data_IF_685204331231
#
_entry.id   IF_685204331231
#
_cell.length_a   1.000
_cell.length_b   1.000
_cell.length_c   1.000
_cell.angle_alpha   90.00
_cell.angle_beta   90.00
_cell.angle_gamma   90.00
#
_symmetry.space_group_name_H-M   'P 1'
#
loop_
_entity.id
_entity.type
_entity.pdbx_description
1 polymer ?
#
# COMPACT_ATOMS: atom_id res chain seq x y z
N UNK A 1 -23.80 -25.12 -11.18
CA UNK A 1 -24.90 -24.35 -10.14
C UNK A 1 -24.43 -22.84 -10.10
N UNK A 2 -25.11 -21.74 -11.26
CA UNK A 2 -24.49 -20.56 -10.72
C UNK A 2 -24.93 -19.41 -9.74
N UNK A 3 -23.76 -18.80 -8.82
CA UNK A 3 -24.23 -18.27 -7.53
C UNK A 3 -25.74 -17.09 -7.87
N UNK A 4 -26.18 -16.63 -7.24
CA UNK A 4 -26.77 -15.86 -7.15
C UNK A 4 -26.64 -14.48 -6.98
N UNK A 5 -26.92 -13.75 -7.96
CA UNK A 5 -25.86 -12.34 -8.11
C UNK A 5 -27.30 -11.95 -7.08
N UNK A 6 -26.65 -10.73 -6.04
CA UNK A 6 -27.47 -10.01 -5.04
C UNK A 6 -27.82 -9.12 -6.09
N UNK A 7 -29.33 -8.98 -6.50
CA UNK A 7 -30.27 -7.95 -6.81
C UNK A 7 -30.83 -6.87 -6.05
N UNK A 8 -30.25 -5.88 -5.83
CA UNK A 8 -31.48 -4.75 -5.20
C UNK A 8 -32.63 -4.57 -5.82
N UNK A 9 -33.72 -4.98 -5.35
CA UNK A 9 -34.98 -4.30 -6.05
C UNK A 9 -35.68 -3.35 -6.03
N UNK A 10 -35.38 -2.43 -4.74
CA UNK A 10 -35.79 -1.16 -4.64
C UNK A 10 -35.02 -0.82 -3.85
N UNK A 11 -34.80 0.94 -3.89
CA UNK A 11 -33.97 2.16 -3.12
C UNK A 11 -35.16 2.89 -2.90
N UNK A 12 -34.48 3.32 -1.19
CA UNK A 12 -35.81 4.40 -0.40
C UNK A 12 -34.76 5.20 -0.26
N UNK A 13 -35.39 6.85 -1.28
CA UNK A 13 -34.54 7.77 -0.87
C UNK A 13 -35.01 8.87 0.38
N UNK A 14 -34.16 9.32 0.60
CA UNK A 14 -34.20 10.23 1.93
C UNK A 14 -35.37 11.03 1.86
N UNK A 15 -35.91 11.81 1.32
CA UNK A 15 -37.38 12.17 1.41
C UNK A 15 -38.59 10.59 1.36
N UNK A 16 -38.20 9.85 2.14
CA UNK A 16 -39.04 8.59 1.48
C UNK A 16 -39.39 8.11 0.71
N UNK A 17 -39.25 8.83 -0.20
CA UNK A 17 -40.08 7.51 -1.65
C UNK A 17 -39.34 6.83 -2.29
N UNK A 18 -40.15 5.79 -3.04
CA UNK A 18 -39.16 4.38 -3.46
C UNK A 18 -39.17 4.55 -4.74
N UNK A 19 -37.74 3.80 -5.20
CA UNK A 19 -37.57 3.97 -6.45
C UNK A 19 -37.13 2.01 -6.70
N UNK A 20 -37.67 1.12 -7.68
CA UNK A 20 -37.09 0.21 -8.48
C UNK A 20 -36.69 0.40 -9.39
N UNK A 21 -36.29 1.60 -10.32
CA UNK A 21 -35.63 1.61 -11.43
C UNK A 21 -34.23 1.39 -11.30
N UNK A 22 -33.88 0.58 -12.06
CA UNK A 22 -32.07 0.18 -11.93
C UNK A 22 -31.45 1.48 -12.15
N UNK A 23 -31.45 2.24 -13.19
CA UNK A 23 -30.94 3.33 -13.80
C UNK A 23 -30.91 4.77 -12.62
N UNK A 24 -31.63 4.63 -11.92
CA UNK A 24 -32.06 5.75 -11.20
C UNK A 24 -31.52 5.11 -9.96
N UNK A 25 -31.52 3.74 -9.26
CA UNK A 25 -31.46 3.38 -8.25
C UNK A 25 -29.48 3.03 -8.32
N UNK A 26 -29.03 3.44 -9.37
CA UNK A 26 -27.48 3.26 -9.63
C UNK A 26 -26.83 4.51 -9.58
N UNK A 27 -27.92 5.67 -10.02
CA UNK A 27 -27.66 6.78 -10.04
C UNK A 27 -27.44 7.61 -8.88
N UNK A 28 -28.55 7.12 -8.28
CA UNK A 28 -28.54 7.60 -6.30
C UNK A 28 -27.35 6.86 -6.10
N UNK A 29 -26.96 5.45 -5.62
CA UNK A 29 -25.82 4.71 -5.51
C UNK A 29 -24.46 5.45 -5.81
N UNK A 30 -24.50 6.01 -7.22
CA UNK A 30 -23.10 6.83 -7.49
C UNK A 30 -22.85 8.22 -6.86
N UNK A 31 -24.13 8.57 -6.91
CA UNK A 31 -23.94 9.99 -6.30
C UNK A 31 -23.58 9.88 -4.25
N UNK A 32 -24.28 8.88 -3.84
CA UNK A 32 -23.98 8.69 -2.88
C UNK A 32 -22.31 8.35 -2.85
N UNK A 33 -22.10 7.28 -3.30
CA UNK A 33 -20.73 7.15 -3.30
C UNK A 33 -19.16 8.30 -3.85
N UNK A 34 -19.90 9.29 -4.45
CA UNK A 34 -19.23 10.48 -5.09
C UNK A 34 -18.75 11.23 -3.82
N UNK A 35 -19.90 11.49 -2.90
CA UNK A 35 -20.62 12.67 -1.84
C UNK A 35 -19.50 11.64 -0.53
N UNK A 36 -19.29 10.28 -0.40
CA UNK A 36 -18.19 9.59 0.58
C UNK A 36 -17.10 9.78 0.47
N UNK A 37 -16.91 9.63 -1.32
CA UNK A 37 -15.70 9.92 -1.46
C UNK A 37 -14.75 10.83 -2.05
N UNK A 38 -15.69 11.84 -2.07
CA UNK A 38 -15.34 13.30 -2.42
C UNK A 38 -14.34 13.56 -1.09
N UNK A 39 -13.46 14.70 -1.40
CA UNK A 39 -12.33 15.29 -0.25
C UNK A 39 -13.24 16.17 0.76
N UNK A 40 -13.43 15.91 1.63
CA UNK A 40 -13.41 16.78 2.69
C UNK A 40 -12.96 18.38 2.10
N UNK A 41 -14.01 19.03 2.43
CA UNK A 41 -12.77 20.51 2.72
C UNK A 41 -11.91 20.88 3.83
N UNK A 42 -10.79 20.58 3.00
CA UNK A 42 -9.59 20.60 4.03
C UNK A 42 -9.30 22.11 4.55
N UNK A 43 -8.97 22.58 6.00
CA UNK A 43 -8.51 23.64 6.07
C UNK A 43 -7.91 24.34 5.11
N UNK A 44 -8.26 25.40 4.76
CA UNK A 44 -7.53 26.15 3.70
C UNK A 44 -5.82 26.53 3.85
N UNK A 45 -5.70 26.44 5.27
CA UNK A 45 -4.52 27.13 5.86
C UNK A 45 -3.41 25.45 5.66
N UNK A 46 -3.69 24.63 5.95
CA UNK A 46 -3.54 22.82 5.91
C UNK A 46 -3.24 23.03 4.57
N UNK A 47 -4.08 23.18 3.81
CA UNK A 47 -3.64 22.79 2.05
C UNK A 47 -2.71 23.82 1.76
N UNK A 48 -2.49 25.14 1.74
CA UNK A 48 -1.28 25.60 1.70
C UNK A 48 -0.39 25.64 1.82
N UNK A 49 -0.30 25.24 3.05
CA UNK A 49 1.07 24.65 4.08
C UNK A 49 1.38 22.86 3.40
N UNK A 50 0.58 22.61 3.12
CA UNK A 50 1.04 21.63 2.36
C UNK A 50 1.34 21.66 1.07
N UNK A 51 1.25 22.43 0.41
CA UNK A 51 0.91 22.66 -1.45
C UNK A 51 2.01 23.84 -1.54
N UNK A 52 2.80 24.58 -0.55
CA UNK A 52 3.47 25.46 -0.35
C UNK A 52 5.14 25.13 -1.34
N UNK A 53 5.24 24.00 -0.81
CA UNK A 53 6.51 23.46 -1.41
C UNK A 53 6.32 22.51 -2.73
N UNK A 54 5.73 21.94 -3.12
CA UNK A 54 4.98 21.52 -4.20
C UNK A 54 5.49 22.25 -5.66
N UNK A 55 6.23 21.41 -6.82
CA UNK A 55 5.95 22.44 -7.97
C UNK A 55 4.80 22.23 -8.71
N UNK A 56 4.24 23.77 -8.50
CA UNK A 56 2.90 24.05 -9.12
C UNK A 56 3.12 23.66 -10.62
N UNK A 57 1.97 22.79 -11.32
CA UNK A 57 1.93 22.43 -12.47
C UNK A 57 1.62 23.92 -13.48
N UNK A 58 2.12 23.81 -14.77
CA UNK A 58 2.18 25.26 -15.56
C UNK A 58 0.23 25.16 -15.98
N UNK A 59 0.08 26.15 -16.08
CA UNK A 59 -1.56 26.11 -16.64
C UNK A 59 -1.83 25.19 -17.63
N UNK A 60 -0.56 25.57 -18.84
CA UNK A 60 -0.86 24.44 -19.88
C UNK A 60 -0.69 22.72 -19.52
N UNK A 61 0.29 22.35 -18.74
CA UNK A 61 0.01 21.28 -17.87
C UNK A 61 -1.22 20.53 -17.49
N UNK A 62 -1.64 21.84 -16.49
CA UNK A 62 -2.74 21.44 -15.79
C UNK A 62 -4.35 21.30 -16.79
N UNK A 63 -4.14 21.94 -17.42
CA UNK A 63 -5.33 21.54 -18.61
C UNK A 63 -5.17 20.34 -19.69
N UNK A 64 -3.94 19.76 -20.04
CA UNK A 64 -3.52 18.77 -20.78
C UNK A 64 -4.09 17.33 -19.77
N UNK A 65 -3.64 17.95 -18.70
CA UNK A 65 -4.19 16.61 -17.38
C UNK A 65 -5.49 16.71 -17.27
N UNK A 66 -6.39 17.93 -17.15
CA UNK A 66 -7.81 17.67 -16.62
C UNK A 66 -8.46 17.43 -18.39
N UNK A 67 -7.82 17.55 -19.41
CA UNK A 67 -9.01 16.85 -20.76
C UNK A 67 -8.34 15.01 -20.83
N UNK A 68 -7.15 15.13 -20.47
CA UNK A 68 -6.84 13.15 -20.31
C UNK A 68 -7.83 12.55 -19.61
N UNK A 69 -7.66 13.03 -17.95
CA UNK A 69 -8.71 12.75 -16.95
C UNK A 69 -10.16 12.71 -17.40
N UNK A 70 -10.84 13.34 -18.98
CA UNK A 70 -12.29 13.47 -18.76
C UNK A 70 -12.64 12.39 -20.35
N UNK A 71 -11.77 12.08 -21.21
CA UNK A 71 -12.10 10.72 -21.35
C UNK A 71 -12.37 9.01 -20.96
N UNK A 72 -14.00 9.12 -21.14
CA UNK A 72 -14.66 7.88 -20.42
C UNK A 72 -14.43 6.45 -20.37
N UNK A 73 -14.72 6.23 -19.66
CA UNK A 73 -13.74 4.68 -19.05
C UNK A 73 -12.97 4.31 -19.12
N UNK A 74 -12.07 4.86 -18.54
CA UNK A 74 -11.33 4.09 -16.55
C UNK A 74 -11.07 4.45 -15.99
N UNK A 75 -11.56 5.81 -15.00
CA UNK A 75 -10.50 6.88 -14.35
C UNK A 75 -9.80 6.55 -13.10
N UNK A 76 -10.82 5.41 -11.97
CA UNK A 76 -9.82 5.58 -10.63
C UNK A 76 -9.28 4.68 -10.96
N UNK A 77 -8.92 3.56 -11.82
CA UNK A 77 -8.24 2.66 -11.58
C UNK A 77 -6.82 2.74 -12.18
N UNK A 78 -6.68 3.04 -13.45
CA UNK A 78 -5.73 3.72 -14.19
C UNK A 78 -4.98 4.86 -13.86
N UNK A 79 -5.60 6.00 -13.02
CA UNK A 79 -5.12 6.59 -12.47
C UNK A 79 -3.92 5.90 -11.15
N UNK A 80 -4.57 5.23 -10.37
CA UNK A 80 -3.93 4.21 -9.60
C UNK A 80 -2.73 3.66 -10.45
N UNK A 81 -2.68 2.77 -11.07
CA UNK A 81 -2.06 2.27 -12.36
C UNK A 81 -0.69 3.38 -12.32
N UNK A 82 -1.14 4.79 -13.00
CA UNK A 82 -0.16 5.28 -13.53
C UNK A 82 0.43 6.02 -12.14
N UNK A 83 -0.37 6.44 -10.91
CA UNK A 83 0.63 6.44 -10.14
C UNK A 83 1.46 5.45 -9.36
N UNK A 84 1.07 4.11 -9.58
CA UNK A 84 1.87 3.08 -9.23
C UNK A 84 3.15 2.81 -10.01
N UNK A 85 3.14 3.30 -11.19
CA UNK A 85 4.06 3.18 -12.33
C UNK A 85 5.42 4.75 -12.16
N UNK A 86 5.00 5.53 -12.05
CA UNK A 86 5.38 6.56 -11.82
C UNK A 86 6.18 6.19 -10.21
N UNK A 87 5.48 5.86 -9.17
CA UNK A 87 6.45 5.83 -8.09
C UNK A 87 7.63 4.38 -8.42
N UNK A 88 7.07 3.39 -9.28
CA UNK A 88 8.25 2.19 -9.10
C UNK A 88 9.28 2.92 -10.35
N UNK A 89 9.10 3.58 -11.32
CA UNK A 89 9.73 3.64 -12.36
C UNK A 89 10.50 5.10 -12.79
N UNK A 90 9.68 6.04 -12.49
CA UNK A 90 9.45 7.43 -12.64
C UNK A 90 10.59 8.11 -11.68
N UNK A 91 11.93 8.49 -11.98
CA UNK A 91 12.82 9.19 -10.59
C UNK A 91 12.59 10.70 -10.63
N UNK A 92 13.11 11.16 -9.46
CA UNK A 92 12.81 12.70 -8.63
C UNK A 92 11.79 13.31 -9.39
N UNK A 93 10.24 12.97 -8.97
CA UNK A 93 8.77 13.74 -8.52
C UNK A 93 9.06 14.28 -7.08
N UNK A 94 9.29 15.55 -7.43
CA UNK A 94 8.83 15.87 -6.06
C UNK A 94 7.99 15.86 -5.09
N UNK A 95 7.15 14.82 -5.42
CA UNK A 95 5.57 14.20 -4.46
C UNK A 95 6.21 12.79 -3.95
N UNK A 96 7.26 12.28 -4.75
CA UNK A 96 7.77 10.60 -4.88
C UNK A 96 8.14 10.66 -3.21
N UNK A 97 8.96 11.84 -2.87
CA UNK A 97 9.57 12.15 -1.41
C UNK A 97 8.45 12.14 -0.37
N UNK A 98 7.03 12.42 -0.54
CA UNK A 98 6.10 12.43 0.28
C UNK A 98 4.94 11.18 0.21
N UNK A 99 5.02 10.63 -1.04
CA UNK A 99 4.51 9.50 -1.01
C UNK A 99 5.62 8.65 -0.47
N UNK A 100 6.54 8.05 -0.32
CA UNK A 100 7.77 7.45 0.43
C UNK A 100 7.70 7.84 1.70
N UNK A 101 7.63 8.74 2.55
CA UNK A 101 7.08 9.09 3.65
C UNK A 101 5.74 8.32 4.25
N UNK A 102 4.70 8.22 3.48
CA UNK A 102 3.67 7.60 3.79
C UNK A 102 3.96 6.59 3.84
N UNK A 103 4.51 5.55 2.92
CA UNK A 103 4.43 4.27 2.43
C UNK A 103 5.04 3.45 3.82
N UNK A 104 6.46 4.45 3.98
CA UNK A 104 7.28 4.10 5.27
C UNK A 104 6.44 3.42 6.23
N UNK A 105 5.60 4.63 6.97
CA UNK A 105 4.31 4.50 8.17
C UNK A 105 3.96 2.63 8.13
N UNK A 106 3.78 2.03 6.81
CA UNK A 106 2.79 0.41 7.09
C UNK A 106 3.97 -0.48 7.41
N UNK A 107 3.14 -0.48 9.06
CA UNK A 107 3.48 -1.38 9.72
C UNK A 107 4.54 -1.26 10.08
N UNK A 108 5.58 0.05 10.32
CA UNK A 108 6.91 0.42 10.56
C UNK A 108 7.73 -0.12 9.84
N UNK A 109 7.34 -1.07 8.61
CA UNK A 109 8.63 -1.75 7.98
C UNK A 109 9.78 -0.98 6.83
N UNK A 110 8.92 0.43 6.45
CA UNK A 110 10.22 1.07 5.89
C UNK A 110 10.31 0.45 4.41
N UNK A 111 9.61 -0.36 3.62
CA UNK A 111 9.69 -0.75 2.43
C UNK A 111 9.53 0.00 1.31
N UNK A 112 8.79 1.01 1.34
CA UNK A 112 9.03 1.70 0.13
C UNK A 112 8.35 1.46 -0.95
N UNK A 113 8.94 1.13 -2.04
CA UNK A 113 8.56 0.21 -3.20
C UNK A 113 8.26 -0.81 -3.54
N UNK A 114 9.15 -1.49 -2.36
CA UNK A 114 9.50 -3.28 -2.34
C UNK A 114 7.89 -3.46 -1.89
N UNK A 115 6.68 -2.75 -1.16
CA UNK A 115 5.60 -3.29 -1.21
C UNK A 115 4.85 -3.56 -1.75
N UNK A 116 5.02 -3.13 -3.23
CA UNK A 116 4.28 -3.36 -4.41
C UNK A 116 4.59 -4.79 -4.81
N UNK A 117 5.59 -5.62 -4.08
CA UNK A 117 5.98 -7.27 -4.34
C UNK A 117 5.49 -7.83 -3.18
N UNK A 118 5.29 -7.70 -2.21
CA UNK A 118 5.06 -7.89 -1.17
C UNK A 118 3.34 -8.96 -1.30
N UNK A 119 3.00 -9.82 -0.14
CA UNK A 119 1.74 -10.29 0.19
C UNK A 119 0.96 -8.81 0.78
N UNK A 120 0.60 -8.07 -0.02
CA UNK A 120 -0.49 -7.47 0.82
C UNK A 120 -2.27 -7.60 1.38
N UNK A 121 -2.54 -8.28 0.78
CA UNK A 121 -3.01 -9.47 1.85
C UNK A 121 -3.19 -9.77 3.23
N UNK A 122 -1.78 -9.60 3.59
CA UNK A 122 -1.52 -10.21 5.08
C UNK A 122 -0.85 -9.22 6.18
N UNK A 123 -0.92 -7.61 5.30
CA UNK A 123 -0.31 -6.47 6.03
C UNK A 123 -1.73 -5.56 6.03
N UNK A 124 -1.25 -5.16 7.53
CA UNK A 124 -1.91 -3.79 7.65
C UNK A 124 -1.63 -2.60 6.91
N UNK A 125 -2.53 -1.80 6.07
CA UNK A 125 -2.66 -0.72 5.42
C UNK A 125 -3.02 0.15 6.30
N UNK A 126 -3.72 0.11 7.61
CA UNK A 126 -4.44 1.01 8.09
C UNK A 126 -3.97 2.29 8.19
N UNK A 127 -2.29 2.64 8.22
CA UNK A 127 -1.22 3.40 8.55
C UNK A 127 -0.79 4.36 7.81
N UNK A 128 -1.89 4.26 6.37
CA UNK A 128 -1.79 4.88 4.85
C UNK A 128 -3.12 5.11 4.78
N UNK A 129 -3.18 6.33 3.50
CA UNK A 129 -4.34 7.20 3.39
C UNK A 129 -5.10 6.10 2.25
N UNK A 130 -6.15 5.75 2.00
CA UNK A 130 -6.97 5.29 1.22
C UNK A 130 -6.68 5.41 0.24
N UNK A 131 -5.90 6.39 -0.18
CA UNK A 131 -5.38 6.26 -1.77
C UNK A 131 -4.69 5.59 -2.12
N UNK A 132 -3.43 5.53 -1.18
CA UNK A 132 -2.67 4.71 -1.11
C UNK A 132 -2.72 2.92 -0.98
N UNK A 133 -3.54 3.27 0.24
CA UNK A 133 -4.27 1.33 0.32
C UNK A 133 -4.47 1.03 -1.53
N UNK A 134 -5.79 1.95 -1.78
CA UNK A 134 -6.55 1.68 -3.14
C UNK A 134 -5.01 1.57 -4.45
N UNK A 135 -4.37 2.13 -3.78
CA UNK A 135 -2.92 2.04 -5.49
C UNK A 135 -2.29 0.70 -4.86
N UNK A 136 -2.09 0.11 -3.70
CA UNK A 136 -1.20 -1.13 -3.49
C UNK A 136 -2.26 -1.92 -3.93
N UNK A 137 -3.70 -1.97 -3.46
CA UNK A 137 -4.76 -2.60 -3.65
C UNK A 137 -4.60 -3.25 -5.16
N UNK A 138 -4.83 -1.95 -5.74
CA UNK A 138 -4.87 -1.89 -7.01
C UNK A 138 -4.45 -2.51 -8.39
N UNK A 139 -2.88 -2.68 -7.30
CA UNK A 139 -1.54 -2.95 -7.84
C UNK A 139 -1.82 -4.73 -8.32
N UNK A 140 -2.15 -5.43 -6.64
CA UNK A 140 -2.23 -6.55 -6.45
C UNK A 140 -3.44 -7.16 -7.06
N UNK A 141 -4.43 -6.43 -6.87
CA UNK A 141 -5.42 -7.70 -7.43
C UNK A 141 -5.87 -7.47 -8.90
N UNK A 142 -6.11 -6.04 -9.21
CA UNK A 142 -6.01 -5.97 -10.61
C UNK A 142 -5.07 -6.82 -12.15
N UNK A 143 -3.64 -6.08 -11.48
CA UNK A 143 -2.76 -6.24 -12.70
C UNK A 143 -2.04 -7.78 -11.97
N UNK A 144 -2.62 -8.27 -10.82
CA UNK A 144 -1.78 -9.65 -10.03
C UNK A 144 -0.26 -9.32 -10.61
N UNK A 145 0.51 -8.59 -10.51
CA UNK A 145 1.77 -8.52 -9.99
C UNK A 145 2.05 -8.86 -8.69
N UNK A 146 3.40 -9.94 -9.39
CA UNK A 146 3.72 -10.72 -8.81
C UNK A 146 5.15 -10.80 -8.76
N UNK A 147 6.31 -11.56 -7.96
CA UNK A 147 7.85 -11.63 -8.65
C UNK A 147 7.87 -12.36 -9.62
N UNK A 148 8.43 -12.42 -10.75
CA UNK A 148 8.69 -13.38 -11.51
C UNK A 148 9.55 -14.68 -11.14
N UNK A 149 9.50 -15.64 -11.33
CA UNK A 149 10.03 -17.12 -11.29
C UNK A 149 10.02 -16.90 -9.82
N UNK A 150 9.71 -16.17 -8.64
CA UNK A 150 10.09 -16.14 -7.51
C UNK A 150 11.80 -16.09 -6.97
N UNK A 151 12.43 -14.66 -8.22
CA UNK A 151 13.27 -14.24 -7.97
C UNK A 151 13.91 -13.58 -6.94
N UNK A 152 14.79 -12.94 -5.71
CA UNK A 152 14.55 -11.94 -5.25
C UNK A 152 15.89 -10.83 -5.95
N UNK A 153 15.28 -9.71 -5.38
CA UNK A 153 15.75 -8.10 -5.90
C UNK A 153 17.85 -8.88 -6.52
N UNK A 154 18.13 -7.89 -7.17
CA UNK A 154 19.48 -8.38 -7.38
C UNK A 154 20.34 -7.53 -6.17
N UNK A 155 20.15 -6.75 -5.49
CA UNK A 155 20.76 -6.93 -4.50
C UNK A 155 19.79 -7.11 -3.08
N UNK A 156 19.66 -9.01 -2.87
CA UNK A 156 19.61 -9.58 -2.00
C UNK A 156 19.64 -8.88 -0.41
N UNK A 157 20.37 -8.06 -0.08
CA UNK A 157 20.92 -7.46 1.13
C UNK A 157 19.30 -6.59 1.40
N UNK A 158 18.92 -5.89 0.50
CA UNK A 158 17.54 -4.93 0.79
C UNK A 158 16.03 -5.86 0.49
N UNK A 159 16.08 -6.65 0.48
CA UNK A 159 14.81 -7.87 0.59
C UNK A 159 14.36 -7.63 1.47
N UNK A 160 13.11 -7.65 1.71
CA UNK A 160 11.85 -7.77 2.77
C UNK A 160 11.94 -8.90 3.51
N UNK A 161 12.11 -9.10 4.61
CA UNK A 161 11.83 -9.94 6.02
C UNK A 161 10.90 -10.23 6.32
N UNK A 162 9.28 -9.86 5.91
CA UNK A 162 8.40 -10.20 6.21
C UNK A 162 7.24 -9.66 4.93
N UNK A 163 6.53 -10.37 5.05
CA UNK A 163 5.44 -10.63 3.92
C UNK A 163 5.86 -10.86 2.38
N UNK A 164 7.09 -11.36 2.44
CA UNK A 164 8.19 -11.76 1.08
C UNK A 164 7.49 -13.23 1.26
N UNK A 165 7.26 -13.53 -0.26
CA UNK A 165 6.77 -14.51 -0.84
C UNK A 165 7.83 -15.26 -1.01
N UNK A 166 9.45 -15.48 -0.74
CA UNK A 166 10.35 -15.69 -0.76
C UNK A 166 10.77 -16.33 0.27
N UNK A 167 10.53 -15.68 1.37
CA UNK A 167 10.51 -16.33 2.86
C UNK A 167 9.70 -17.18 3.36
N UNK A 168 9.97 -18.43 3.71
CA UNK A 168 9.02 -19.50 4.10
C UNK A 168 9.14 -19.95 5.53
N UNK A 169 9.53 -18.81 6.49
CA UNK A 169 9.68 -18.87 7.87
C UNK A 169 8.66 -18.90 8.49
N UNK A 170 7.98 -19.60 9.12
CA UNK A 170 7.06 -20.04 10.31
C UNK A 170 7.48 -19.53 11.08
N UNK A 171 8.52 -18.76 12.00
CA UNK A 171 9.16 -18.19 13.13
C UNK A 171 8.90 -16.79 12.66
N UNK A 172 9.25 -16.18 11.67
CA UNK A 172 9.42 -14.97 10.82
C UNK A 172 8.00 -14.47 10.75
N UNK A 173 7.06 -15.04 10.44
CA UNK A 173 5.38 -14.75 10.65
C UNK A 173 4.86 -15.24 11.68
N UNK A 174 5.57 -14.92 12.72
CA UNK A 174 4.48 -14.76 13.89
C UNK A 174 4.74 -13.29 14.60
N UNK A 175 3.17 -12.91 14.66
CA UNK A 175 3.13 -11.69 15.01
C UNK A 175 4.21 -11.43 15.64
N UNK A 176 4.21 -11.65 17.25
CA UNK A 176 5.22 -11.63 17.94
C UNK A 176 6.36 -11.52 17.86
N UNK A 177 7.27 -11.76 17.23
CA UNK A 177 8.04 -11.98 15.83
C UNK A 177 8.42 -10.80 15.43
N UNK A 178 7.34 -10.51 14.82
CA UNK A 178 7.29 -9.64 13.65
C UNK A 178 7.43 -8.08 14.42
N UNK A 179 6.43 -7.93 15.50
CA UNK A 179 6.37 -6.73 16.08
C UNK A 179 7.73 -6.50 17.31
N UNK A 180 8.75 -7.73 17.21
CA UNK A 180 9.95 -7.02 18.55
C UNK A 180 10.75 -7.03 17.32
N UNK A 181 10.99 -7.62 16.14
CA UNK A 181 11.93 -7.35 14.76
C UNK A 181 11.68 -5.95 14.46
N UNK A 182 10.80 -5.27 14.04
CA UNK A 182 9.67 -4.00 13.83
C UNK A 182 10.40 -2.98 14.86
N UNK A 183 10.02 -3.15 15.94
CA UNK A 183 10.68 -2.39 17.38
C UNK A 183 12.11 -2.09 17.26
N UNK A 184 12.82 -2.97 16.50
CA UNK A 184 14.18 -3.24 16.51
C UNK A 184 14.91 -2.70 15.68
N UNK A 185 14.11 -2.08 14.91
CA UNK A 185 14.28 -1.51 13.33
C UNK A 185 14.93 -3.00 12.28
N UNK A 186 14.88 -4.05 12.57
CA UNK A 186 14.95 -4.99 11.87
C UNK A 186 14.04 -5.74 11.04
N UNK A 187 14.25 -5.15 9.38
CA UNK A 187 13.39 -5.37 8.46
C UNK A 187 13.57 -5.93 7.29
N UNK A 188 14.78 -6.18 7.32
CA UNK A 188 15.53 -6.84 5.85
C UNK A 188 16.75 -7.23 5.45
N UNK A 189 17.09 -7.88 5.07
CA UNK A 189 18.09 -9.29 5.61
C UNK A 189 19.20 -8.59 5.89
N UNK A 190 19.66 -7.50 5.27
CA UNK A 190 20.54 -6.61 5.57
C UNK A 190 20.74 -6.69 7.36
N UNK A 191 19.61 -6.17 8.21
CA UNK A 191 19.36 -5.92 9.14
C UNK A 191 19.48 -7.12 9.92
N UNK A 192 19.70 -8.51 10.08
CA UNK A 192 20.38 -9.77 10.10
C UNK A 192 21.69 -10.10 9.59
N UNK A 193 22.09 -8.89 9.50
CA UNK A 193 24.12 -8.87 9.09
C UNK A 193 25.03 -7.97 10.17
N UNK A 194 25.76 -8.38 10.30
CA UNK A 194 26.65 -7.19 11.50
C UNK A 194 27.83 -7.59 10.32
N UNK A 195 28.30 -6.39 9.74
CA UNK A 195 28.72 -6.14 8.37
C UNK A 195 29.09 -7.26 7.73
N UNK A 196 30.00 -8.09 7.33
CA UNK A 196 30.16 -9.29 6.55
C UNK A 196 29.63 -10.63 6.92
N UNK A 197 29.46 -10.71 8.19
CA UNK A 197 28.59 -11.81 8.68
C UNK A 197 26.94 -11.40 9.35
N UNK A 198 26.27 -13.25 9.54
CA UNK A 198 25.41 -13.35 10.44
C UNK A 198 25.35 -12.49 11.78
N UNK A 199 24.28 -11.98 11.97
CA UNK A 199 24.23 -11.79 13.76
C UNK A 199 23.76 -13.41 14.30
N UNK A 200 24.50 -13.45 15.40
CA UNK A 200 24.64 -14.48 16.40
C UNK A 200 23.08 -14.18 16.77
N UNK A 201 22.73 -15.97 17.44
CA UNK A 201 21.53 -15.39 17.78
C UNK A 201 21.40 -14.68 19.28
N UNK A 202 22.63 -14.69 20.13
CA UNK A 202 22.50 -13.70 21.02
C UNK A 202 22.14 -11.95 20.93
N UNK A 203 23.22 -11.87 20.13
CA UNK A 203 23.01 -10.17 19.33
C UNK A 203 21.98 -10.05 18.93
N UNK A 204 20.45 -11.03 17.87
CA UNK A 204 19.31 -11.03 18.20
C UNK A 204 19.00 -10.26 19.29
N UNK A 205 18.88 -11.88 20.18
CA UNK A 205 18.31 -12.02 21.33
C UNK A 205 18.19 -10.32 22.29
N UNK A 206 19.28 -10.14 22.12
CA UNK A 206 19.90 -8.35 22.95
C UNK A 206 18.96 -7.21 22.20
N UNK A 207 19.19 -7.16 20.80
CA UNK A 207 18.35 -6.27 19.51
C UNK A 207 16.99 -6.38 19.84
N UNK A 208 16.29 -7.66 19.92
CA UNK A 208 15.01 -7.67 19.94
C UNK A 208 14.00 -7.84 21.49
N UNK A 209 14.95 -7.92 21.96
CA UNK A 209 14.41 -8.45 23.81
C UNK A 209 13.82 -9.90 23.43
N UNK A 210 13.98 -10.54 22.65
CA UNK A 210 13.89 -11.75 22.84
C UNK A 210 14.08 -13.34 23.58
N UNK A 211 13.59 -13.21 24.58
CA UNK A 211 14.65 -14.32 25.97
C UNK A 211 15.20 -15.76 25.54
N UNK A 212 14.06 -16.07 23.89
CA UNK A 212 15.08 -17.65 23.49
C UNK A 212 15.69 -17.32 22.22
N UNK A 213 17.12 -17.99 22.41
CA UNK A 213 18.06 -18.03 21.73
C UNK A 213 17.95 -19.20 20.97
N UNK A 214 17.50 -20.13 21.39
CA UNK A 214 17.33 -21.37 20.83
C UNK A 214 15.92 -21.03 19.35
N UNK A 215 15.16 -20.34 19.89
CA UNK A 215 14.50 -19.79 18.84
C UNK A 215 15.04 -18.89 17.89
N UNK A 216 15.88 -18.09 18.10
CA UNK A 216 16.51 -17.15 17.28
C UNK A 216 17.58 -17.55 16.70
N UNK A 217 18.33 -19.12 17.13
CA UNK A 217 19.11 -19.68 16.12
C UNK A 217 18.34 -20.99 15.29
N UNK A 218 17.40 -21.23 15.92
CA UNK A 218 15.84 -22.27 14.55
C UNK A 218 15.89 -20.95 13.49
N UNK A 219 15.72 -19.83 13.37
CA UNK A 219 15.01 -18.32 12.54
C UNK A 219 16.25 -18.70 11.66
N UNK A 220 18.02 -18.70 12.44
CA UNK A 220 19.03 -18.05 11.42
C UNK A 220 19.11 -19.06 10.64
N UNK A 221 18.51 -20.45 10.64
CA UNK A 221 18.57 -21.68 10.48
C UNK A 221 17.36 -21.95 9.11
N UNK A 222 16.72 -21.13 8.66
CA UNK A 222 15.77 -21.30 8.39
C UNK A 222 15.96 -20.26 7.27
#
# INVERSE_FOLDING_TARGET
MAKPQNQMLYLRQEDGTITTEAAEMRREATKFYIDLYSAEDCDPSCTEELLRELPKLSPEQSSVLVQVLNFKKWPPQTFRLQAAQRLLYEEETAWAGTAYTLLRRVEDLNYVKHLFVLNLREMDLSATTLFYQSVLRAWSSVLRISRINAQPFPCTEEEPLFHNPLIQSRIISSPYIQQRFRKAGITRIKDLRSGNSWKTARELCAETGVLSARLMQRLLRE
#
